data_IF_714290067282
#
_entry.id   IF_714290067282
#
_cell.length_a   1.000
_cell.length_b   1.000
_cell.length_c   1.000
_cell.angle_alpha   90.00
_cell.angle_beta   90.00
_cell.angle_gamma   90.00
#
_symmetry.space_group_name_H-M   'P 1'
#
loop_
_entity.id
_entity.type
_entity.pdbx_description
1 polymer ?
#
# COMPACT_ATOMS: atom_id res chain seq x y z
N UNK A 1 6.92 -13.36 -20.22
CA UNK A 1 7.03 -14.38 -19.38
C UNK A 1 5.38 -15.01 -19.68
N UNK A 2 5.08 -16.03 -20.52
CA UNK A 2 3.71 -16.63 -21.46
C UNK A 2 3.82 -17.89 -20.07
N UNK A 3 2.26 -17.32 -19.31
CA UNK A 3 1.90 -18.78 -17.96
C UNK A 3 0.60 -18.87 -19.22
N UNK A 4 0.95 -20.12 -19.15
CA UNK A 4 0.22 -21.80 -20.32
C UNK A 4 -1.76 -21.15 -19.33
N UNK A 5 -3.02 -21.85 -19.97
CA UNK A 5 -4.26 -21.58 -19.57
C UNK A 5 -4.19 -23.16 -18.05
N UNK A 6 -5.09 -22.81 -17.30
CA UNK A 6 -5.94 -23.60 -16.91
C UNK A 6 -7.14 -23.32 -16.74
N UNK A 7 -7.98 -23.88 -17.79
CA UNK A 7 -9.62 -24.30 -17.19
C UNK A 7 -9.80 -24.85 -16.01
N UNK A 8 -10.97 -23.72 -15.58
CA UNK A 8 -11.73 -24.89 -14.32
C UNK A 8 -13.14 -24.24 -14.62
N UNK A 9 -13.56 -26.10 -14.88
CA UNK A 9 -14.76 -25.89 -14.35
C UNK A 9 -15.68 -26.01 -13.35
N UNK A 10 -16.66 -25.09 -13.13
CA UNK A 10 -17.37 -25.18 -11.38
C UNK A 10 -17.74 -26.56 -11.03
N UNK A 11 -17.70 -26.62 -10.11
CA UNK A 11 -17.94 -28.13 -9.42
C UNK A 11 -18.40 -27.85 -7.64
N UNK A 12 -19.66 -28.18 -7.42
CA UNK A 12 -19.56 -27.78 -5.90
C UNK A 12 -19.23 -28.92 -5.10
N UNK A 13 -18.26 -28.85 -5.29
CA UNK A 13 -17.39 -29.55 -4.42
C UNK A 13 -16.52 -29.16 -2.77
N UNK A 14 -16.47 -29.44 -1.79
CA UNK A 14 -16.22 -28.89 -0.82
C UNK A 14 -14.51 -28.87 -1.06
N UNK A 15 -14.28 -28.22 -1.01
CA UNK A 15 -12.67 -27.90 -1.39
C UNK A 15 -11.75 -28.83 -0.27
N UNK A 16 -11.13 -29.60 -1.09
CA UNK A 16 -10.43 -30.78 -0.24
C UNK A 16 -9.27 -29.68 0.27
N UNK A 17 -9.00 -29.74 1.27
CA UNK A 17 -7.98 -28.89 2.05
C UNK A 17 -6.40 -30.15 1.14
N UNK A 18 -5.80 -29.28 0.69
CA UNK A 18 -4.85 -30.01 -0.55
C UNK A 18 -3.72 -29.77 0.66
N UNK A 19 -3.23 -31.09 0.91
CA UNK A 19 -2.00 -31.08 1.40
C UNK A 19 -0.88 -30.92 0.33
N UNK A 20 -0.65 -29.81 0.74
CA UNK A 20 0.51 -28.77 -0.28
C UNK A 20 1.69 -29.73 0.21
N UNK A 21 2.78 -30.13 -0.20
CA UNK A 21 4.16 -30.58 0.21
C UNK A 21 4.25 -29.15 0.89
N UNK A 22 4.51 -29.26 2.13
CA UNK A 22 5.49 -28.26 2.46
C UNK A 22 6.71 -27.89 1.91
N UNK A 23 6.80 -26.99 1.26
CA UNK A 23 7.95 -26.57 0.99
C UNK A 23 8.89 -26.24 2.62
N UNK A 24 10.24 -26.88 2.46
CA UNK A 24 10.90 -26.67 4.01
C UNK A 24 12.03 -25.84 3.34
N UNK A 25 12.70 -24.96 3.78
CA UNK A 25 14.22 -24.38 3.27
C UNK A 25 15.27 -25.81 3.56
N UNK A 26 16.22 -25.16 3.64
CA UNK A 26 17.53 -26.28 4.19
C UNK A 26 17.33 -26.35 5.14
N UNK A 27 16.63 -25.22 6.21
CA UNK A 27 17.15 -25.12 8.18
C UNK A 27 15.54 -25.96 8.59
N UNK A 28 14.95 -26.46 7.16
CA UNK A 28 13.42 -27.30 7.60
C UNK A 28 12.35 -26.16 8.08
N UNK A 29 12.88 -25.21 7.85
CA UNK A 29 11.61 -24.25 8.16
C UNK A 29 10.63 -23.69 7.03
N UNK A 30 9.33 -23.97 7.10
CA UNK A 30 8.37 -23.59 6.47
C UNK A 30 8.67 -21.86 5.80
N UNK A 31 8.75 -21.86 3.78
CA UNK A 31 8.79 -21.28 3.53
C UNK A 31 7.69 -20.37 3.26
N UNK A 32 7.81 -19.15 2.60
CA UNK A 32 6.81 -18.58 2.40
C UNK A 32 6.03 -18.74 1.25
N UNK A 33 4.82 -18.80 0.98
CA UNK A 33 4.61 -18.59 -0.31
C UNK A 33 5.11 -18.26 -2.04
N UNK A 34 5.44 -18.54 -2.36
CA UNK A 34 6.07 -17.82 -3.96
C UNK A 34 5.65 -16.38 -4.31
N UNK A 35 4.07 -16.40 -3.97
CA UNK A 35 3.50 -14.86 -4.71
C UNK A 35 3.82 -13.80 -3.38
N UNK A 36 3.85 -14.36 -1.98
CA UNK A 36 4.79 -13.12 -0.72
C UNK A 36 6.22 -12.76 -1.14
N UNK A 37 7.15 -13.76 -1.78
CA UNK A 37 8.32 -13.87 -2.05
C UNK A 37 8.69 -13.37 -3.13
N UNK A 38 7.86 -13.53 -3.95
CA UNK A 38 8.11 -12.31 -5.58
C UNK A 38 7.73 -11.09 -5.14
N UNK A 39 6.23 -10.78 -4.69
CA UNK A 39 6.53 -9.30 -3.96
C UNK A 39 7.34 -8.56 -3.52
N UNK A 40 8.08 -9.04 -1.75
CA UNK A 40 9.31 -8.98 -1.51
C UNK A 40 10.38 -8.56 -2.17
N UNK A 41 10.77 -9.63 -3.00
CA UNK A 41 12.01 -9.24 -4.08
C UNK A 41 11.15 -8.18 -4.73
N UNK A 42 10.75 -7.94 -5.68
CA UNK A 42 10.01 -6.97 -6.51
C UNK A 42 10.07 -5.73 -5.84
N UNK A 43 9.87 -5.68 -4.54
CA UNK A 43 9.97 -4.32 -3.48
C UNK A 43 11.33 -3.61 -3.71
N UNK A 44 12.01 -4.86 -3.05
CA UNK A 44 13.22 -4.72 -2.68
C UNK A 44 14.59 -4.73 -3.83
N UNK A 45 14.41 -5.08 -5.12
CA UNK A 45 15.67 -5.67 -5.70
C UNK A 45 15.23 -4.85 -6.97
N UNK A 46 13.75 -4.61 -7.66
CA UNK A 46 13.53 -4.30 -8.86
C UNK A 46 13.92 -2.73 -8.62
N UNK A 47 14.79 -2.39 -9.63
CA UNK A 47 15.04 -0.98 -10.23
C UNK A 47 14.47 0.07 -11.28
N UNK A 48 13.72 0.99 -10.97
CA UNK A 48 13.19 1.42 -11.99
C UNK A 48 13.54 2.38 -13.03
N UNK A 49 13.35 1.81 -13.81
CA UNK A 49 14.34 2.72 -15.10
C UNK A 49 13.44 3.07 -16.03
N UNK A 50 12.21 3.14 -15.88
CA UNK A 50 11.55 3.44 -17.26
C UNK A 50 11.30 5.14 -16.53
N UNK A 51 11.50 6.32 -17.57
CA UNK A 51 11.36 7.57 -17.31
C UNK A 51 10.06 7.74 -17.63
N UNK A 52 9.33 7.47 -18.23
CA UNK A 52 7.41 7.12 -18.18
C UNK A 52 6.92 6.72 -16.55
N UNK A 53 7.54 5.87 -16.68
CA UNK A 53 6.96 5.41 -15.12
C UNK A 53 7.18 6.67 -13.84
N UNK A 54 8.02 7.16 -13.93
CA UNK A 54 8.42 8.41 -12.81
C UNK A 54 7.48 9.94 -13.43
N UNK A 55 7.50 9.93 -14.44
CA UNK A 55 6.84 10.73 -15.23
C UNK A 55 4.84 10.72 -14.59
N UNK A 56 4.97 9.86 -14.59
CA UNK A 56 3.62 9.38 -14.61
C UNK A 56 3.09 9.09 -12.91
N UNK A 57 3.78 8.56 -12.00
CA UNK A 57 4.04 8.66 -10.33
C UNK A 57 3.84 10.29 -10.33
N UNK A 58 4.55 10.76 -10.77
CA UNK A 58 4.99 12.33 -9.96
C UNK A 58 3.41 12.93 -10.43
N UNK A 59 2.76 12.52 -11.67
CA UNK A 59 1.15 13.38 -12.02
C UNK A 59 0.25 12.69 -10.92
N UNK A 60 0.73 11.16 -10.83
CA UNK A 60 -1.16 10.50 -10.16
C UNK A 60 -0.51 11.10 -8.07
N UNK A 61 0.89 11.33 -7.58
CA UNK A 61 1.13 12.12 -6.81
C UNK A 61 0.27 13.37 -6.69
N UNK A 62 0.55 14.06 -7.38
CA UNK A 62 0.03 15.71 -7.71
C UNK A 62 -1.50 15.52 -7.80
N UNK A 63 -2.44 14.93 -8.72
CA UNK A 63 -2.94 14.37 -8.49
C UNK A 63 -4.33 13.69 -8.20
N UNK A 64 -3.90 12.89 -6.93
CA UNK A 64 -4.22 12.39 -5.81
C UNK A 64 -3.81 13.16 -4.51
N UNK A 65 -3.46 14.24 -4.17
CA UNK A 65 -3.17 15.15 -3.05
C UNK A 65 -4.58 16.04 -3.42
N UNK A 66 -4.66 16.82 -4.71
CA UNK A 66 -5.64 17.49 -5.85
C UNK A 66 -7.02 17.14 -5.31
N UNK A 67 -7.47 15.67 -5.44
CA UNK A 67 -8.53 14.98 -5.05
C UNK A 67 -8.67 15.04 -3.25
N UNK A 68 -7.55 14.75 -2.62
CA UNK A 68 -7.40 15.35 -1.27
C UNK A 68 -8.37 16.73 -0.42
N UNK A 69 -7.40 17.66 -1.08
CA UNK A 69 -7.79 18.40 -0.88
C UNK A 69 -9.38 19.08 -1.52
N UNK A 70 -9.57 18.32 -2.24
CA UNK A 70 -10.68 18.89 -2.82
C UNK A 70 -11.85 18.20 -1.80
N UNK A 71 -11.68 16.99 -1.25
CA UNK A 71 -12.82 16.12 -0.42
C UNK A 71 -12.31 16.73 0.62
N UNK A 72 -11.43 17.41 1.24
CA UNK A 72 -11.75 18.08 2.50
C UNK A 72 -12.58 18.84 3.06
N UNK A 73 -12.01 20.25 1.51
CA UNK A 73 -12.68 21.54 1.47
C UNK A 73 -14.06 21.47 1.15
N UNK A 74 -14.67 20.47 0.50
CA UNK A 74 -16.29 20.48 -0.18
C UNK A 74 -16.95 18.87 0.78
N UNK A 75 -16.53 18.64 1.57
CA UNK A 75 -17.19 17.57 1.96
C UNK A 75 -16.98 17.73 3.87
N UNK A 76 -17.84 17.94 4.44
CA UNK A 76 -18.67 18.08 5.68
C UNK A 76 -18.66 16.65 6.43
N UNK A 77 -18.93 15.77 5.62
CA UNK A 77 -18.77 14.63 6.42
C UNK A 77 -17.67 13.67 6.36
N UNK A 78 -16.72 14.04 5.57
CA UNK A 78 -15.14 13.67 5.65
C UNK A 78 -14.82 14.32 6.56
N UNK A 79 -15.35 15.56 6.26
CA UNK A 79 -14.23 16.42 7.92
C UNK A 79 -14.69 16.06 9.13
N UNK A 80 -15.92 15.07 9.52
CA UNK A 80 -16.20 14.59 10.98
C UNK A 80 -15.68 12.88 11.35
N UNK A 81 -14.84 12.96 9.96
CA UNK A 81 -13.94 11.16 9.83
C UNK A 81 -12.11 11.51 10.35
N UNK A 82 -11.82 12.74 9.56
CA UNK A 82 -10.72 12.91 9.81
C UNK A 82 -9.96 13.58 11.21
N UNK A 83 -9.04 13.65 11.74
CA UNK A 83 -8.57 14.14 12.72
C UNK A 83 -7.93 13.41 13.72
N UNK A 84 -7.33 13.76 15.09
CA UNK A 84 -6.90 12.55 15.98
C UNK A 84 -8.42 11.85 16.59
N UNK A 85 -7.57 10.23 17.11
CA UNK A 85 -8.63 9.40 17.31
C UNK A 85 -8.57 10.20 19.42
N UNK A 86 -9.78 10.25 19.36
CA UNK A 86 -10.07 10.52 21.11
C UNK A 86 -9.47 9.50 21.96
N UNK A 87 -8.15 9.37 22.74
CA UNK A 87 -7.98 10.95 23.60
C UNK A 87 -6.96 11.79 23.11
N UNK A 88 -6.46 11.22 21.75
CA UNK A 88 -5.05 12.04 21.18
C UNK A 88 -5.08 13.89 20.66
N UNK A 89 -4.18 14.21 20.96
CA UNK A 89 -4.11 15.37 20.73
C UNK A 89 -3.77 15.84 19.23
N UNK A 90 -4.87 16.84 18.79
CA UNK A 90 -4.59 17.50 17.18
C UNK A 90 -3.39 17.77 16.91
N UNK A 91 -2.11 18.33 17.72
CA UNK A 91 -0.52 18.06 16.97
C UNK A 91 0.50 16.98 17.98
N UNK A 92 0.71 15.77 17.43
CA UNK A 92 1.92 15.02 17.89
C UNK A 92 3.22 15.22 17.45
N UNK A 93 4.46 15.50 18.68
CA UNK A 93 5.15 16.33 17.83
C UNK A 93 5.85 15.25 16.83
N UNK A 94 6.33 15.62 15.68
CA UNK A 94 6.74 14.56 14.99
C UNK A 94 6.09 13.05 13.75
N UNK A 95 4.64 14.29 13.99
CA UNK A 95 3.89 13.29 13.19
C UNK A 95 3.61 13.75 12.23
N UNK A 96 2.68 12.75 11.14
CA UNK A 96 2.27 13.07 9.76
C UNK A 96 1.47 14.69 9.57
N UNK A 97 2.07 15.36 8.89
CA UNK A 97 1.18 16.46 8.90
C UNK A 97 0.35 16.31 7.32
N UNK A 98 -1.12 16.35 7.97
CA UNK A 98 -2.23 16.32 7.02
C UNK A 98 -2.72 17.24 5.85
N UNK A 99 -2.24 17.41 4.80
CA UNK A 99 -2.13 18.51 4.15
C UNK A 99 -3.66 19.16 3.89
N UNK A 100 -3.98 20.23 3.71
CA UNK A 100 -4.80 21.36 3.82
C UNK A 100 -5.64 21.02 5.49
N UNK A 101 -5.25 20.93 6.62
CA UNK A 101 -5.57 20.46 7.53
C UNK A 101 -4.58 21.12 8.91
N UNK A 102 -4.95 21.43 10.30
CA UNK A 102 -4.19 21.56 10.94
C UNK A 102 -3.27 20.37 11.71
N UNK A 103 -3.68 19.49 11.41
CA UNK A 103 -3.45 18.02 12.08
C UNK A 103 -2.09 17.83 11.85
N UNK A 104 -1.63 17.08 13.22
CA UNK A 104 -0.19 16.77 13.25
C UNK A 104 -0.52 15.38 13.95
N UNK A 105 -0.20 14.29 12.76
CA UNK A 105 -1.24 12.61 13.61
C UNK A 105 -0.27 11.94 13.37
N UNK A 106 -0.20 10.50 14.07
CA UNK A 106 0.22 9.63 14.21
C UNK A 106 0.32 8.51 13.03
N UNK A 107 1.34 8.13 12.57
CA UNK A 107 1.86 7.33 11.49
C UNK A 107 0.25 6.34 10.81
N UNK A 108 -0.59 5.52 11.53
CA UNK A 108 -1.92 4.78 11.28
C UNK A 108 -2.63 6.30 11.03
N UNK A 109 -2.97 6.67 11.78
CA UNK A 109 -4.01 7.55 11.51
C UNK A 109 -3.77 8.60 10.54
N UNK A 110 -2.77 9.23 10.94
CA UNK A 110 -2.39 10.06 9.38
C UNK A 110 -2.52 8.96 8.25
N UNK A 111 -1.94 7.48 7.86
CA UNK A 111 -2.41 7.14 6.64
C UNK A 111 -3.97 6.59 6.29
N UNK A 112 -4.57 6.43 7.44
CA UNK A 112 -6.18 6.42 7.11
C UNK A 112 -6.77 7.73 6.26
N UNK A 113 -6.59 9.02 7.09
CA UNK A 113 -6.90 10.38 6.96
C UNK A 113 -6.40 10.56 5.56
N UNK A 114 -4.98 10.26 5.20
CA UNK A 114 -5.25 10.62 4.27
C UNK A 114 -5.48 9.87 2.79
N UNK A 115 -5.55 8.76 2.92
CA UNK A 115 -6.18 7.72 1.89
C UNK A 115 -8.04 8.02 1.99
N UNK A 116 -8.39 8.39 3.06
CA UNK A 116 -9.77 9.06 2.95
C UNK A 116 -10.17 9.95 1.74
N UNK A 117 -9.34 10.61 2.15
CA UNK A 117 -9.34 12.01 1.81
C UNK A 117 -8.91 12.31 0.28
N UNK A 118 -7.75 11.35 -0.35
CA UNK A 118 -7.62 10.95 -1.26
C UNK A 118 -8.99 10.09 -2.45
N UNK A 119 -9.49 9.36 -1.78
CA UNK A 119 -10.77 8.72 -2.25
C UNK A 119 -12.25 9.06 -2.03
N UNK A 120 -12.30 9.97 -1.08
CA UNK A 120 -13.39 9.80 -0.75
C UNK A 120 -14.54 10.44 -2.36
N UNK A 121 -14.43 11.26 -2.75
CA UNK A 121 -14.96 11.78 -3.77
C UNK A 121 -15.30 11.03 -4.94
N UNK A 122 -14.26 9.74 -4.68
CA UNK A 122 -13.71 8.79 -6.22
C UNK A 122 -13.43 9.99 -7.54
N UNK A 123 -12.54 11.01 -7.39
CA UNK A 123 -12.49 11.85 -7.98
C UNK A 123 -10.50 11.41 -8.63
N UNK A 124 -9.86 10.26 -7.92
CA UNK A 124 -8.95 10.10 -7.81
C UNK A 124 -8.35 8.70 -9.24
N UNK A 125 -7.30 8.78 -9.19
CA UNK A 125 -7.19 7.65 -10.48
C UNK A 125 -7.79 6.76 -10.82
N UNK A 126 -7.97 5.63 -11.68
CA UNK A 126 -8.18 4.21 -11.63
C UNK A 126 -7.40 3.38 -12.72
N UNK A 127 -7.30 2.45 -12.45
CA UNK A 127 -6.98 0.84 -12.47
C UNK A 127 -7.94 0.05 -13.12
N UNK A 128 -8.29 -0.07 -14.34
CA UNK A 128 -9.23 -1.04 -15.33
C UNK A 128 -8.71 -2.57 -15.53
N UNK A 129 -8.61 -3.41 -14.07
CA UNK A 129 -8.05 -4.50 -14.37
C UNK A 129 -9.37 -5.57 -14.94
N UNK A 130 -9.25 -7.33 -14.82
CA UNK A 130 -10.12 -8.07 -13.96
C UNK A 130 -11.32 -7.40 -12.64
N UNK A 131 -10.59 -6.42 -11.78
CA UNK A 131 -11.39 -6.08 -11.04
C UNK A 131 -11.01 -4.66 -11.24
N UNK A 132 -11.95 -3.42 -10.77
CA UNK A 132 -11.54 -2.00 -10.34
C UNK A 132 -10.83 -1.65 -9.30
N UNK A 133 -9.86 -0.77 -9.87
CA UNK A 133 -9.51 -0.36 -8.27
C UNK A 133 -8.34 1.05 -8.49
N UNK A 134 -7.97 1.53 -7.29
CA UNK A 134 -7.70 3.11 -6.99
C UNK A 134 -5.87 2.80 -6.34
N UNK A 135 -5.05 2.43 -7.22
CA UNK A 135 -3.79 2.40 -6.83
C UNK A 135 -3.64 3.92 -6.38
N UNK A 136 -4.06 4.90 -6.40
CA UNK A 136 -3.37 6.26 -5.67
C UNK A 136 -4.03 6.27 -4.24
N UNK A 137 -4.87 4.98 -3.91
CA UNK A 137 -5.16 5.02 -2.32
C UNK A 137 -4.00 4.19 -1.18
N UNK A 138 -2.54 3.88 -1.88
CA UNK A 138 -1.79 3.57 -1.16
C UNK A 138 -0.82 4.82 -0.54
N UNK A 139 -1.40 5.83 -1.35
CA UNK A 139 -0.25 7.08 -0.52
C UNK A 139 -0.47 7.54 0.58
N UNK A 140 -1.78 7.15 1.33
CA UNK A 140 -1.89 7.81 2.87
C UNK A 140 -0.68 6.62 3.22
N UNK A 141 -0.60 5.82 3.53
CA UNK A 141 0.08 4.98 3.97
C UNK A 141 1.74 5.35 3.68
N UNK A 142 2.03 5.09 2.18
CA UNK A 142 3.34 6.08 1.69
C UNK A 142 3.58 7.11 2.21
N UNK A 143 2.92 8.25 2.49
CA UNK A 143 3.07 9.71 2.89
C UNK A 143 3.16 9.92 3.90
N UNK A 144 2.39 9.30 4.68
CA UNK A 144 2.53 9.21 6.32
C UNK A 144 3.45 8.40 6.93
N UNK A 145 3.60 6.81 6.48
CA UNK A 145 5.06 6.72 7.02
C UNK A 145 6.30 7.30 6.32
N UNK A 146 6.48 7.97 5.19
CA UNK A 146 7.20 8.74 4.77
C UNK A 146 8.43 10.37 5.97
N UNK A 147 6.83 10.89 5.77
CA UNK A 147 6.87 11.84 6.60
C UNK A 147 7.38 12.07 7.80
N UNK A 148 6.14 11.00 8.77
CA UNK A 148 6.69 10.14 10.29
C UNK A 148 8.58 10.02 10.41
N UNK A 149 8.83 9.42 9.54
CA UNK A 149 10.25 8.24 9.58
C UNK A 149 11.01 10.07 9.19
N UNK A 150 10.72 10.35 8.37
CA UNK A 150 11.53 12.04 8.01
C UNK A 150 12.05 12.49 9.50
N UNK A 151 10.62 13.54 9.99
CA UNK A 151 10.61 14.42 11.10
C UNK A 151 11.21 13.35 12.19
N UNK A 152 10.90 12.39 12.60
CA UNK A 152 11.77 11.43 13.50
C UNK A 152 13.11 11.67 13.19
N UNK A 153 13.50 11.24 12.19
CA UNK A 153 15.12 11.30 11.79
C UNK A 153 15.81 12.33 11.89
N UNK A 154 15.45 13.77 11.86
CA UNK A 154 15.74 15.18 11.84
C UNK A 154 15.86 15.60 12.86
N UNK A 155 14.76 15.09 14.15
CA UNK A 155 14.53 15.41 15.39
C UNK A 155 15.95 14.93 16.25
N UNK A 156 16.46 13.73 15.39
CA UNK A 156 17.48 12.96 16.20
C UNK A 156 19.19 13.11 15.40
N UNK A 157 18.62 14.66 14.69
CA UNK A 157 20.29 14.42 13.74
C UNK A 157 20.69 13.40 12.73
N UNK A 158 19.99 12.17 12.48
CA UNK A 158 20.35 10.98 11.51
C UNK A 158 19.74 11.84 10.59
N UNK A 159 20.84 12.06 9.21
CA UNK A 159 20.75 12.28 7.97
C UNK A 159 20.74 11.09 7.21
N UNK A 160 21.32 10.00 7.39
CA UNK A 160 21.18 9.25 6.77
C UNK A 160 20.26 8.22 6.24
N UNK A 161 18.99 8.37 7.92
CA UNK A 161 17.52 8.06 7.82
C UNK A 161 16.18 8.88 7.19
N UNK A 162 17.01 9.64 6.50
CA UNK A 162 15.75 10.94 5.67
C UNK A 162 15.28 10.34 4.69
N UNK A 163 14.08 10.19 4.52
CA UNK A 163 13.51 9.87 2.88
C UNK A 163 13.05 10.76 2.53
N UNK A 164 13.27 10.82 1.19
CA UNK A 164 13.26 12.19 -0.07
C UNK A 164 11.77 11.77 -0.65
N UNK A 165 11.75 12.74 -1.52
CA UNK A 165 10.41 12.55 -2.64
C UNK A 165 10.54 11.71 -3.63
N UNK A 166 12.03 11.48 -4.19
CA UNK A 166 12.15 10.04 -4.41
C UNK A 166 11.64 8.31 -4.28
N UNK A 167 12.44 8.63 -2.31
CA UNK A 167 11.53 7.34 -1.80
C UNK A 167 10.00 7.24 -2.18
N UNK A 168 9.03 8.10 -2.05
CA UNK A 168 7.85 8.93 -2.19
C UNK A 168 7.54 7.74 -3.60
N UNK A 169 8.09 8.41 -4.29
CA UNK A 169 7.85 8.17 -5.73
C UNK A 169 8.24 6.46 -6.57
N UNK A 170 8.98 5.97 -5.99
CA UNK A 170 9.63 4.76 -6.04
C UNK A 170 8.45 3.73 -5.46
N UNK A 171 8.03 4.33 -3.63
CA UNK A 171 7.00 3.36 -2.79
C UNK A 171 5.84 3.61 -4.17
N UNK A 172 5.48 4.47 -4.67
CA UNK A 172 4.21 4.82 -5.30
C UNK A 172 3.84 3.60 -6.56
N UNK A 173 5.08 3.83 -7.18
CA UNK A 173 5.24 2.93 -8.78
C UNK A 173 5.35 0.97 -8.24
N UNK A 174 5.97 0.88 -7.34
CA UNK A 174 6.06 -0.52 -6.95
C UNK A 174 4.64 -0.85 -6.20
N UNK A 175 3.86 0.17 -5.55
CA UNK A 175 2.49 -0.28 -4.61
C UNK A 175 1.84 -0.23 -6.13
N UNK A 176 1.49 0.63 -7.60
CA UNK A 176 0.92 0.63 -8.58
C UNK A 176 0.68 -1.01 -9.22
N UNK A 177 2.64 -1.08 -9.35
CA UNK A 177 3.07 -2.62 -9.99
C UNK A 177 1.84 -3.37 -9.42
N UNK A 178 2.40 -3.78 -7.58
CA UNK A 178 1.89 -4.89 -6.93
C UNK A 178 -0.15 -4.70 -7.54
N UNK A 179 -0.22 -3.61 -6.79
CA UNK A 179 -2.16 -4.08 -7.14
C UNK A 179 -2.58 -4.42 -8.74
N UNK A 180 -1.58 -3.96 -9.82
CA UNK A 180 -2.28 -3.40 -10.84
C UNK A 180 -1.40 -5.17 -11.47
N UNK A 181 -0.96 -5.91 -11.19
CA UNK A 181 -0.45 -7.27 -11.25
C UNK A 181 -1.72 -8.02 -11.06
N UNK A 182 -2.03 -8.07 -9.89
CA UNK A 182 -2.51 -9.20 -8.94
C UNK A 182 -3.93 -8.58 -9.83
N UNK A 183 -4.80 -7.73 -10.01
CA UNK A 183 -6.13 -6.64 -10.21
C UNK A 183 -6.10 -7.40 -11.90
N UNK A 184 -5.30 -7.39 -12.76
CA UNK A 184 -5.27 -7.67 -13.76
C UNK A 184 -5.82 -9.14 -14.39
N UNK A 185 -5.62 -9.97 -13.77
CA UNK A 185 -5.56 -11.45 -13.55
C UNK A 185 -6.27 -11.97 -12.57
N UNK A 186 -7.14 -11.37 -11.48
CA UNK A 186 -7.90 -12.24 -10.66
C UNK A 186 -8.84 -10.89 -10.04
N UNK A 187 -10.55 -11.48 -10.48
CA UNK A 187 -11.33 -10.63 -9.73
C UNK A 187 -11.80 -10.89 -8.52
N UNK A 188 -11.48 -10.52 -7.63
CA UNK A 188 -11.90 -10.52 -6.09
C UNK A 188 -13.75 -10.60 -5.75
N UNK A 189 -14.02 -9.54 -6.64
CA UNK A 189 -15.61 -9.67 -6.47
C UNK A 189 -16.12 -10.27 -6.43
N UNK A 190 -15.65 -11.64 -7.32
CA UNK A 190 -16.63 -12.54 -7.82
C UNK A 190 -16.00 -14.04 -6.78
N UNK A 191 -15.32 -13.70 -5.80
CA UNK A 191 -15.37 -14.37 -4.59
C UNK A 191 -16.36 -13.30 -3.31
N UNK A 192 -16.68 -12.78 -4.06
CA UNK A 192 -17.29 -11.34 -2.39
C UNK A 192 -16.26 -10.72 -1.70
N UNK A 193 -14.89 -10.62 -2.06
CA UNK A 193 -14.36 -10.17 -1.45
C UNK A 193 -14.09 -8.42 -2.24
N UNK A 194 -13.60 -7.19 -1.53
CA UNK A 194 -13.62 -6.20 -1.81
C UNK A 194 -12.37 -5.72 -2.38
N UNK A 195 -11.74 -5.15 -2.88
CA UNK A 195 -10.75 -5.13 -3.97
C UNK A 195 -9.32 -4.78 -2.76
N UNK A 196 -9.83 -3.44 -2.02
CA UNK A 196 -9.46 -2.86 -1.08
C UNK A 196 -7.77 -4.00 -0.05
N UNK A 197 -8.02 -5.19 -0.34
CA UNK A 197 -7.41 -6.06 -0.15
C UNK A 197 -5.75 -5.97 -1.08
N UNK A 198 -6.00 -5.72 -1.92
CA UNK A 198 -4.42 -5.30 -2.80
C UNK A 198 -4.28 -4.04 -2.61
N UNK A 199 -4.96 -2.81 -2.01
CA UNK A 199 -4.49 -1.81 -1.31
C UNK A 199 -3.45 -1.85 -0.12
N UNK A 200 -4.11 -2.90 0.68
CA UNK A 200 -3.65 -3.57 2.04
C UNK A 200 -2.26 -4.46 1.64
N UNK A 201 -1.68 -5.06 0.93
CA UNK A 201 -0.46 -5.79 0.37
C UNK A 201 0.13 -5.08 0.20
N UNK A 202 -0.24 -4.43 -0.76
CA UNK A 202 1.00 -3.13 -1.66
C UNK A 202 1.05 -2.25 -0.82
N UNK A 203 0.36 -1.49 -0.22
CA UNK A 203 1.01 -0.86 0.88
C UNK A 203 1.86 -1.56 2.23
N UNK A 204 1.11 -2.74 2.79
CA UNK A 204 2.16 -3.57 3.80
C UNK A 204 3.65 -3.76 3.09
N UNK A 205 3.62 -4.05 1.95
CA UNK A 205 5.26 -4.24 1.21
C UNK A 205 5.94 -3.24 1.11
N UNK A 206 5.89 -1.86 0.42
CA UNK A 206 6.28 -0.84 0.09
C UNK A 206 6.23 0.16 1.58
N UNK A 207 5.66 -0.02 2.39
CA UNK A 207 5.98 0.37 3.72
C UNK A 207 6.99 0.08 4.56
N UNK A 208 6.99 -1.66 4.24
CA UNK A 208 8.14 -1.97 4.75
C UNK A 208 9.50 -1.68 4.57
N UNK A 209 9.67 -1.95 3.09
CA UNK A 209 10.49 -0.89 2.36
C UNK A 209 10.97 0.39 2.81
N UNK A 210 10.26 1.29 2.86
CA UNK A 210 10.35 2.44 3.59
C UNK A 210 11.12 2.27 5.10
N UNK A 211 10.39 1.73 6.07
CA UNK A 211 10.94 1.31 7.04
C UNK A 211 11.95 0.76 7.32
N UNK A 212 12.83 0.49 6.20
CA UNK A 212 14.06 -0.82 6.07
C UNK A 212 14.05 -1.50 6.93
N UNK A 213 12.85 -2.33 7.33
CA UNK A 213 12.95 -3.77 7.22
C UNK A 213 13.56 -4.70 6.65
N UNK A 214 14.31 -5.82 7.15
CA UNK A 214 14.78 -6.60 6.32
C UNK A 214 13.81 -7.90 5.44
N UNK A 215 13.53 -8.25 4.16
CA UNK A 215 13.18 -9.12 3.13
C UNK A 215 12.55 -10.30 4.21
N UNK A 216 12.87 -11.02 5.51
CA UNK A 216 12.39 -12.31 5.81
C UNK A 216 11.12 -11.15 6.89
N UNK A 217 11.65 -10.12 7.78
CA UNK A 217 10.47 -8.82 7.87
C UNK A 217 9.19 -8.96 7.38
N UNK A 218 9.79 -8.29 6.01
CA UNK A 218 8.62 -7.96 4.99
C UNK A 218 7.97 -8.75 4.13
N UNK A 219 8.58 -10.22 4.30
CA UNK A 219 7.58 -11.71 4.11
C UNK A 219 6.71 -11.91 5.36
N UNK A 220 7.19 -11.82 6.34
CA UNK A 220 5.92 -11.61 7.69
C UNK A 220 4.58 -10.92 7.71
N UNK A 221 5.41 -9.37 7.27
CA UNK A 221 4.45 -8.33 7.18
C UNK A 221 3.41 -8.37 6.13
N UNK A 222 4.00 -8.77 4.56
CA UNK A 222 3.19 -9.38 3.54
C UNK A 222 1.86 -10.48 4.11
N UNK A 223 2.64 -11.87 4.75
CA UNK A 223 1.87 -12.62 4.96
C UNK A 223 0.96 -12.70 6.11
N UNK A 224 0.59 -11.29 6.81
CA UNK A 224 -0.33 -11.34 7.61
C UNK A 224 -0.97 -9.72 6.82
N UNK A 225 -0.70 -9.21 6.12
CA UNK A 225 -1.64 -8.83 5.50
C UNK A 225 -2.97 -9.85 4.33
N UNK A 226 -2.20 -11.10 3.93
CA UNK A 226 -2.96 -11.68 2.98
C UNK A 226 -3.76 -12.37 4.25
N UNK A 227 -3.60 -12.40 5.46
CA UNK A 227 -4.48 -13.29 6.94
C UNK A 227 -5.61 -12.47 7.17
N UNK A 228 -6.41 -11.98 6.32
CA UNK A 228 -7.94 -11.50 6.45
C UNK A 228 -8.73 -12.12 6.98
N UNK A 229 -9.46 -12.17 8.58
CA UNK A 229 -10.89 -12.45 8.49
C UNK A 229 -12.05 -12.15 7.42
#
# INVERSE_FOLDING_TARGET
MKMTEVQTSASTASLPRRSKDVKVDRDGVTCYDEEITNIVNYTYDFEITSPQAWTRATSALLDAIGAGLESITTSSELSQLIGPNFPSPDTIPNGFKLPGTKYQLDMVKGAFDMGAMIRYLNHNDVFLGAEWTHPSDNLGAILSTADVLTRVAISKDDPNSILTMRHVLIALIKAYEIQGCFQGKNAFNKAGLDDVILVKVASTAVVSWLMGLSKERAKAAVSHAWVGR
#
